data_IF_712251599854
#
_entry.id   IF_712251599854
#
_cell.length_a   1.000
_cell.length_b   1.000
_cell.length_c   1.000
_cell.angle_alpha   90.00
_cell.angle_beta   90.00
_cell.angle_gamma   90.00
#
_symmetry.space_group_name_H-M   'P 1'
#
loop_
_entity.id
_entity.type
_entity.pdbx_description
1 polymer ?
#
# COMPACT_ATOMS: atom_id res chain seq x y z
N UNK A 1 1.01 -5.77 1.87
CA UNK A 1 1.83 -5.17 0.39
C UNK A 1 0.87 -4.48 -0.32
N UNK A 2 1.54 -2.80 -0.15
CA UNK A 2 0.80 -1.94 -0.85
C UNK A 2 1.61 -1.37 -2.00
N UNK A 3 0.38 -1.49 -3.30
CA UNK A 3 0.71 -1.27 -4.26
C UNK A 3 0.39 0.84 -4.48
N UNK A 4 1.54 1.09 -5.71
CA UNK A 4 1.44 2.54 -5.78
C UNK A 4 1.19 2.96 -7.38
N UNK A 5 1.28 4.03 -7.39
CA UNK A 5 1.50 4.19 -8.89
C UNK A 5 2.27 6.14 -8.78
N UNK A 6 3.25 6.49 -9.54
CA UNK A 6 3.95 7.48 -9.02
C UNK A 6 2.90 8.56 -10.35
N UNK A 7 3.09 9.77 -9.34
CA UNK A 7 2.43 10.92 -9.60
C UNK A 7 3.20 11.51 -10.91
N UNK A 8 2.39 12.10 -12.14
CA UNK A 8 2.84 12.85 -13.23
C UNK A 8 4.07 13.39 -12.50
N UNK A 9 4.91 14.17 -13.51
CA UNK A 9 6.26 15.00 -13.11
C UNK A 9 5.49 16.08 -13.09
N UNK A 10 5.08 16.75 -13.66
CA UNK A 10 4.31 17.91 -13.69
C UNK A 10 3.51 18.01 -12.22
N UNK A 11 2.74 17.39 -11.78
CA UNK A 11 1.99 17.29 -10.57
C UNK A 11 3.38 17.52 -9.51
N UNK A 12 4.31 16.52 -9.26
CA UNK A 12 4.80 16.68 -8.54
C UNK A 12 6.20 18.32 -8.21
N UNK A 13 6.02 18.57 -10.44
CA UNK A 13 7.08 19.76 -9.76
C UNK A 13 5.96 20.95 -9.58
N UNK A 14 5.00 20.69 -9.43
CA UNK A 14 3.75 21.80 -8.70
C UNK A 14 3.88 21.79 -7.29
N UNK A 15 3.84 20.40 -6.48
CA UNK A 15 4.06 20.65 -5.28
C UNK A 15 5.15 21.16 -4.44
N UNK A 16 6.64 20.92 -4.76
CA UNK A 16 7.86 22.00 -4.61
C UNK A 16 8.19 22.23 -5.23
N UNK A 17 7.64 23.54 -6.02
CA UNK A 17 7.45 24.67 -6.51
C UNK A 17 8.04 25.94 -5.42
N UNK A 18 8.84 26.66 -5.97
CA UNK A 18 9.30 27.53 -4.93
C UNK A 18 10.58 27.39 -3.73
N UNK A 19 10.84 25.93 -3.74
CA UNK A 19 11.57 24.80 -2.97
C UNK A 19 12.69 25.18 -3.99
N UNK A 20 13.91 24.74 -3.48
CA UNK A 20 15.17 24.76 -3.71
C UNK A 20 16.20 23.76 -3.06
N UNK A 21 16.19 23.14 -2.43
CA UNK A 21 16.89 22.13 -1.59
C UNK A 21 16.09 21.14 -1.35
N UNK A 22 15.70 19.87 -2.35
CA UNK A 22 14.65 19.07 -2.49
C UNK A 22 15.17 18.03 -1.94
N UNK A 23 15.05 17.11 -1.02
CA UNK A 23 15.41 15.57 -0.34
C UNK A 23 14.72 14.65 -0.81
N UNK A 24 14.60 13.43 -1.98
CA UNK A 24 14.41 12.81 -2.34
C UNK A 24 14.25 11.72 -1.82
N UNK A 25 13.11 10.50 -1.19
CA UNK A 25 13.46 9.72 -0.35
C UNK A 25 12.98 8.68 -0.64
N UNK A 26 13.88 7.49 -1.12
CA UNK A 26 12.97 6.39 -1.92
C UNK A 26 12.96 5.62 0.00
N UNK A 27 11.85 4.20 -0.85
CA UNK A 27 11.42 3.32 0.48
C UNK A 27 11.96 1.86 -0.39
N UNK A 28 12.39 1.39 0.06
CA UNK A 28 13.04 -0.44 -0.17
C UNK A 28 11.70 -1.13 0.12
N UNK A 29 10.75 -1.29 0.70
CA UNK A 29 9.82 -1.62 1.18
C UNK A 29 9.18 -1.94 0.21
N UNK A 30 7.29 -1.91 0.66
CA UNK A 30 6.56 -1.98 -0.70
C UNK A 30 6.79 -1.40 -1.95
N UNK A 31 7.37 -0.12 -1.87
CA UNK A 31 7.75 0.49 -2.92
C UNK A 31 8.62 -0.37 -4.14
N UNK A 32 10.07 -0.15 -3.63
CA UNK A 32 10.91 -0.91 -4.03
C UNK A 32 10.68 -1.83 -4.89
N UNK A 33 9.74 -2.91 -4.07
CA UNK A 33 9.38 -3.85 -5.00
C UNK A 33 8.39 -3.93 -6.03
N UNK A 34 7.89 -3.10 -6.08
CA UNK A 34 7.00 -2.89 -6.95
C UNK A 34 7.83 -1.90 -8.67
N UNK A 35 9.16 -1.33 -8.17
CA UNK A 35 9.89 -0.57 -8.86
C UNK A 35 8.85 0.79 -9.14
N UNK A 36 8.54 1.03 -8.42
CA UNK A 36 7.69 2.66 -8.03
C UNK A 36 8.41 3.06 -7.15
N UNK A 37 8.94 3.00 -6.37
CA UNK A 37 9.75 4.23 -4.94
C UNK A 37 11.00 3.51 -4.51
N UNK A 38 11.58 2.96 -4.71
CA UNK A 38 13.25 2.00 -4.77
C UNK A 38 14.26 3.40 -5.33
N UNK A 39 15.33 3.51 -5.06
CA UNK A 39 16.08 4.56 -5.13
C UNK A 39 16.40 4.71 -6.52
N UNK A 40 16.36 3.43 -7.39
CA UNK A 40 16.51 3.95 -8.74
C UNK A 40 15.47 5.14 -9.21
N UNK A 41 14.53 4.28 -9.07
CA UNK A 41 12.99 5.65 -9.27
C UNK A 41 13.23 6.86 -8.49
N UNK A 42 13.99 6.76 -7.37
CA UNK A 42 14.43 8.49 -6.95
C UNK A 42 15.09 9.06 -7.62
N UNK A 43 16.21 8.42 -8.39
CA UNK A 43 17.41 8.80 -9.26
C UNK A 43 17.43 9.38 -10.55
N UNK A 44 16.47 8.41 -10.78
CA UNK A 44 15.73 8.71 -12.14
C UNK A 44 14.34 9.83 -12.35
N UNK A 45 13.34 10.10 -10.97
CA UNK A 45 12.81 11.08 -10.71
C UNK A 45 13.45 12.31 -10.72
N UNK A 46 14.49 12.17 -10.02
CA UNK A 46 15.55 13.41 -9.86
C UNK A 46 16.10 14.18 -11.10
N UNK A 47 16.63 13.02 -11.65
CA UNK A 47 16.99 13.49 -13.14
C UNK A 47 16.06 14.15 -13.97
N UNK A 48 14.83 14.03 -14.06
CA UNK A 48 13.79 14.28 -14.85
C UNK A 48 13.39 15.77 -14.65
N UNK A 49 13.20 15.59 -13.04
CA UNK A 49 13.26 16.76 -12.52
C UNK A 49 14.13 18.15 -12.62
N UNK A 50 15.56 17.65 -12.71
CA UNK A 50 15.96 18.51 -13.42
C UNK A 50 16.02 18.95 -14.89
N UNK A 51 15.85 17.88 -15.61
CA UNK A 51 16.01 18.58 -17.09
C UNK A 51 14.84 19.32 -17.56
N UNK A 52 13.96 18.67 -16.87
CA UNK A 52 12.55 19.49 -17.03
C UNK A 52 12.16 21.38 -16.62
N UNK A 53 13.56 21.58 -15.60
CA UNK A 53 14.09 22.87 -15.37
C UNK A 53 15.09 23.78 -15.90
N UNK A 54 15.87 22.51 -16.64
CA UNK A 54 16.69 23.17 -17.57
C UNK A 54 16.01 23.37 -19.24
N UNK A 55 15.39 22.96 -19.51
CA UNK A 55 14.57 22.50 -20.83
C UNK A 55 13.54 24.25 -20.62
N UNK A 56 12.81 24.02 -19.38
CA UNK A 56 12.35 25.46 -19.09
C UNK A 56 12.76 26.76 -18.43
N UNK A 57 14.27 26.60 -18.97
CA UNK A 57 15.18 27.81 -18.23
C UNK A 57 14.98 27.98 -16.92
N UNK A 58 14.43 27.45 -16.27
CA UNK A 58 13.68 28.02 -14.77
C UNK A 58 14.82 28.03 -13.93
N UNK A 59 16.02 27.73 -13.83
CA UNK A 59 17.01 26.87 -13.10
C UNK A 59 16.94 25.98 -12.65
N UNK A 60 17.90 25.44 -11.66
CA UNK A 60 18.07 23.61 -11.46
C UNK A 60 17.63 23.80 -9.60
N UNK A 61 17.18 22.46 -9.28
CA UNK A 61 17.25 22.19 -7.65
C UNK A 61 18.11 21.38 -7.35
N UNK A 62 18.49 21.60 -6.02
CA UNK A 62 19.35 20.84 -5.38
C UNK A 62 18.96 19.87 -4.78
N UNK A 63 18.76 18.82 -5.68
CA UNK A 63 18.54 17.22 -5.51
C UNK A 63 19.45 16.42 -4.91
N UNK A 64 19.44 15.94 -3.26
CA UNK A 64 19.55 14.67 -3.23
C UNK A 64 18.60 13.72 -3.11
N UNK A 65 19.52 12.15 -2.99
CA UNK A 65 18.60 11.24 -3.44
C UNK A 65 19.02 10.14 -2.09
N UNK A 66 18.33 9.71 -1.10
CA UNK A 66 18.73 8.76 0.10
C UNK A 66 17.34 7.64 0.03
N UNK A 67 17.59 6.40 0.51
CA UNK A 67 16.98 5.57 0.62
C UNK A 67 16.68 4.96 2.18
N UNK A 68 15.69 4.42 2.33
CA UNK A 68 15.58 3.89 3.93
C UNK A 68 14.61 2.25 3.33
N UNK A 69 15.02 1.06 4.84
CA UNK A 69 14.86 0.44 4.16
C UNK A 69 12.77 0.40 4.36
N UNK A 70 12.44 0.98 5.52
CA UNK A 70 10.84 1.68 5.24
C UNK A 70 10.91 3.42 5.34
N UNK A 71 10.00 4.01 5.32
CA UNK A 71 9.38 5.18 5.50
C UNK A 71 7.74 5.14 6.54
N UNK A 72 7.37 4.10 7.01
CA UNK A 72 6.69 3.65 7.87
C UNK A 72 6.85 3.37 8.77
N UNK A 73 8.64 3.89 9.39
CA UNK A 73 9.07 3.28 10.64
C UNK A 73 10.21 4.36 11.34
N UNK A 74 9.14 4.74 12.52
CA UNK A 74 9.86 5.75 13.26
C UNK A 74 11.20 5.89 13.38
N UNK A 75 11.72 4.87 14.11
CA UNK A 75 13.01 4.29 14.50
C UNK A 75 13.55 4.15 13.08
N UNK A 76 13.80 3.73 12.13
CA UNK A 76 14.18 3.59 10.83
C UNK A 76 14.19 4.90 10.14
N UNK A 77 13.31 5.80 10.25
CA UNK A 77 13.79 6.86 9.71
C UNK A 77 14.50 8.11 10.46
N UNK A 78 14.58 7.76 11.89
CA UNK A 78 15.39 8.76 12.64
C UNK A 78 16.77 8.23 12.29
N UNK A 79 16.89 6.77 12.69
CA UNK A 79 18.46 6.38 12.35
C UNK A 79 18.90 6.69 10.98
N UNK A 80 18.39 6.92 9.72
CA UNK A 80 18.97 6.92 8.55
C UNK A 80 18.67 8.60 7.68
N UNK A 81 18.13 9.52 8.38
CA UNK A 81 17.61 10.32 7.91
C UNK A 81 18.13 11.72 8.80
N UNK A 82 17.79 11.66 10.12
CA UNK A 82 18.42 12.58 10.89
C UNK A 82 19.19 13.92 10.33
N UNK A 83 20.68 13.22 10.30
CA UNK A 83 21.77 14.21 9.81
C UNK A 83 21.28 14.59 8.30
N UNK A 84 20.76 13.90 7.54
CA UNK A 84 20.52 14.63 5.75
C UNK A 84 19.19 15.09 6.12
N UNK A 85 18.15 14.96 6.16
CA UNK A 85 16.83 16.13 6.30
C UNK A 85 16.99 17.33 7.26
N UNK A 86 18.45 17.60 7.73
CA UNK A 86 18.80 18.59 8.59
C UNK A 86 18.56 20.04 7.68
N UNK A 87 19.16 20.02 6.87
CA UNK A 87 19.12 21.03 5.58
C UNK A 87 18.79 21.35 4.45
N UNK A 88 17.51 20.67 4.46
CA UNK A 88 15.99 20.89 3.05
C UNK A 88 15.20 21.80 3.27
N UNK A 89 14.92 22.19 2.11
CA UNK A 89 13.71 23.51 2.12
C UNK A 89 12.59 22.16 2.15
N UNK A 90 12.46 21.13 1.06
CA UNK A 90 11.32 20.36 1.23
C UNK A 90 12.01 18.73 1.20
N UNK A 91 10.92 17.80 1.39
CA UNK A 91 11.44 16.67 1.14
C UNK A 91 10.44 16.01 0.31
N UNK A 92 10.89 14.63 -1.16
CA UNK A 92 9.83 14.11 -1.54
C UNK A 92 9.45 13.18 -1.35
N UNK A 93 8.80 12.37 -0.72
CA UNK A 93 8.93 11.17 -0.61
C UNK A 93 8.06 9.86 -1.49
N UNK A 94 8.54 8.56 -2.23
CA UNK A 94 8.63 7.69 -2.96
C UNK A 94 7.94 6.69 -1.75
N UNK A 95 7.49 6.98 -0.85
CA UNK A 95 6.59 5.06 -0.16
C UNK A 95 5.19 5.89 -0.21
N UNK A 96 4.57 5.09 0.14
CA UNK A 96 2.99 4.90 0.23
C UNK A 96 2.26 6.05 0.70
N UNK A 97 0.91 6.42 1.72
CA UNK A 97 0.84 7.48 2.39
C UNK A 97 1.53 7.43 3.71
N UNK A 98 1.25 6.08 3.96
CA UNK A 98 1.78 6.34 5.72
C UNK A 98 3.32 6.31 5.57
N UNK A 99 4.14 6.05 4.75
CA UNK A 99 5.69 6.74 5.01
C UNK A 99 5.54 8.22 4.85
N UNK A 100 4.62 8.90 4.12
CA UNK A 100 4.56 10.17 3.62
C UNK A 100 4.49 11.47 5.17
N UNK A 101 3.76 10.07 5.69
CA UNK A 101 2.66 11.23 7.37
C UNK A 101 4.08 10.39 8.27
N UNK A 102 4.62 9.57 8.11
CA UNK A 102 5.82 9.26 9.01
C UNK A 102 6.31 10.31 9.13
N UNK A 103 7.42 10.63 7.81
CA UNK A 103 8.00 11.53 7.63
C UNK A 103 7.63 12.65 7.91
N UNK A 104 6.16 13.43 7.78
CA UNK A 104 5.92 14.72 8.02
C UNK A 104 5.59 14.82 9.80
N UNK A 105 5.52 13.76 10.59
CA UNK A 105 5.93 13.81 11.93
C UNK A 105 7.05 13.74 12.44
N UNK A 106 8.34 12.98 11.75
CA UNK A 106 9.24 12.83 12.35
C UNK A 106 9.85 14.40 11.71
N UNK A 107 10.04 14.70 10.98
CA UNK A 107 10.13 16.59 10.49
C UNK A 107 9.26 17.29 10.55
N UNK A 108 8.57 17.89 11.50
CA UNK A 108 7.38 18.47 11.77
C UNK A 108 7.69 19.95 11.02
N UNK A 109 9.44 21.23 10.55
CA UNK A 109 8.69 21.97 10.47
C UNK A 109 9.87 21.77 8.98
N UNK A 110 9.56 20.34 7.89
CA UNK A 110 9.71 20.80 6.44
C UNK A 110 9.07 20.15 5.81
N UNK A 111 8.11 20.49 4.92
CA UNK A 111 7.28 20.29 4.19
C UNK A 111 7.66 19.04 3.55
N UNK A 112 6.61 17.76 3.70
CA UNK A 112 6.60 16.72 2.69
C UNK A 112 5.80 16.51 1.97
N UNK A 113 6.14 16.08 0.77
CA UNK A 113 5.21 16.15 -0.58
C UNK A 113 5.23 14.43 -1.05
N UNK A 114 4.22 13.96 -1.57
CA UNK A 114 4.22 12.44 -2.10
C UNK A 114 4.57 12.39 -3.24
N UNK A 115 5.83 11.48 -3.81
CA UNK A 115 5.97 11.28 -5.10
C UNK A 115 4.65 10.47 -5.57
N UNK A 116 4.17 9.55 -4.74
CA UNK A 116 3.36 7.88 -5.36
C UNK A 116 1.81 8.48 -4.84
N UNK A 117 0.78 8.00 -5.56
CA UNK A 117 -0.85 7.55 -5.03
C UNK A 117 -0.24 6.23 -4.72
N UNK A 118 -1.54 5.91 -3.25
CA UNK A 118 -1.53 4.64 -2.80
C UNK A 118 -2.44 4.15 -3.47
N UNK A 119 -2.57 3.57 -4.20
CA UNK A 119 -3.73 2.74 -5.01
C UNK A 119 -4.36 1.89 -4.60
N UNK A 120 -4.09 0.75 -3.87
CA UNK A 120 -4.03 -0.45 -3.54
C UNK A 120 -3.42 -1.74 -2.14
N UNK A 121 -3.94 -2.28 -1.50
CA UNK A 121 -3.24 -3.13 -0.76
C UNK A 121 -4.18 -4.58 -1.43
N UNK A 122 -2.53 -5.43 -1.68
CA UNK A 122 -2.98 -6.30 -2.68
C UNK A 122 -2.05 -7.59 -2.65
N UNK A 123 -1.74 -8.82 -2.93
CA UNK A 123 -0.88 -9.82 -4.00
C UNK A 123 -0.79 -9.67 -5.01
N UNK A 124 0.43 -9.58 -5.52
CA UNK A 124 0.93 -9.45 -7.07
C UNK A 124 0.70 -11.04 -7.67
N UNK A 125 0.20 -11.57 -8.64
CA UNK A 125 0.20 -12.51 -9.27
C UNK A 125 0.35 -12.24 -10.73
N UNK A 126 1.07 -13.03 -11.81
CA UNK A 126 1.27 -12.98 -12.93
C UNK A 126 0.78 -11.22 -13.63
N UNK A 127 1.78 -10.40 -13.05
CA UNK A 127 1.52 -9.35 -13.64
C UNK A 127 0.31 -8.55 -12.65
N UNK A 128 -0.60 -8.73 -12.48
CA UNK A 128 -1.76 -8.02 -11.68
C UNK A 128 -1.61 -8.35 -10.25
N UNK A 129 -2.47 -7.18 -9.44
CA UNK A 129 -2.85 -6.84 -8.34
C UNK A 129 -4.28 -7.50 -7.77
N UNK A 130 -4.07 -8.98 -6.88
CA UNK A 130 -5.61 -9.01 -6.26
C UNK A 130 -5.78 -8.57 -4.91
N UNK A 131 -6.68 -7.96 -4.81
CA UNK A 131 -7.35 -8.03 -3.73
C UNK A 131 -7.54 -8.97 -2.74
N UNK A 132 -6.99 -8.85 -2.07
CA UNK A 132 -7.11 -10.35 -0.92
C UNK A 132 -7.27 -10.43 0.70
N UNK A 133 -7.32 -9.24 1.05
CA UNK A 133 -7.64 -8.75 2.70
C UNK A 133 -8.09 -7.31 2.66
N UNK A 134 -9.11 -6.93 3.33
CA UNK A 134 -9.06 -5.70 3.57
C UNK A 134 -9.08 -5.14 5.21
N UNK A 135 -7.70 -5.62 5.44
CA UNK A 135 -7.63 -5.43 6.86
C UNK A 135 -8.13 -5.06 8.21
N UNK A 136 -9.37 -5.90 8.27
CA UNK A 136 -11.05 -5.91 8.95
C UNK A 136 -10.64 -5.90 10.20
N UNK A 137 -9.60 -6.45 10.52
CA UNK A 137 -9.18 -7.27 12.24
C UNK A 137 -9.61 -8.18 12.83
N UNK A 138 -10.67 -8.90 11.61
CA UNK A 138 -12.04 -10.18 11.92
C UNK A 138 -11.42 -11.03 11.44
N UNK A 139 -10.15 -11.81 11.44
CA UNK A 139 -9.34 -12.98 10.54
C UNK A 139 -10.52 -14.08 10.53
N UNK A 140 -10.96 -14.95 9.39
CA UNK A 140 -11.89 -15.88 9.26
C UNK A 140 -11.22 -16.77 8.53
N UNK A 141 -10.05 -17.12 7.83
CA UNK A 141 -9.75 -17.63 6.90
C UNK A 141 -9.28 -18.91 7.19
N UNK A 142 -9.03 -19.33 8.82
CA UNK A 142 -8.92 -20.68 9.38
C UNK A 142 -10.48 -21.39 8.76
N UNK A 143 -11.41 -20.34 8.81
CA UNK A 143 -13.22 -20.89 8.43
C UNK A 143 -12.96 -20.96 7.09
N UNK A 144 -12.70 -20.42 5.96
CA UNK A 144 -12.98 -20.39 4.50
C UNK A 144 -11.66 -20.94 3.74
N UNK A 145 -11.11 -21.81 4.22
CA UNK A 145 -10.11 -22.70 3.57
C UNK A 145 -8.95 -21.66 3.22
N UNK A 146 -8.66 -20.69 3.54
CA UNK A 146 -7.78 -19.42 3.45
C UNK A 146 -8.46 -18.46 2.13
N UNK A 147 -9.42 -18.44 2.11
CA UNK A 147 -10.26 -17.55 1.16
C UNK A 147 -11.01 -16.35 1.89
N UNK A 148 -10.37 -15.26 1.87
CA UNK A 148 -11.31 -13.86 2.29
C UNK A 148 -12.85 -13.87 1.68
N UNK A 149 -13.92 -13.90 2.46
CA UNK A 149 -14.80 -13.77 1.73
C UNK A 149 -15.45 -12.41 1.54
N UNK A 150 -14.78 -11.63 2.68
CA UNK A 150 -15.13 -10.10 2.44
C UNK A 150 -14.44 -9.66 1.47
N UNK A 151 -13.34 -9.86 1.21
CA UNK A 151 -11.75 -8.99 0.38
C UNK A 151 -12.61 -9.92 -1.27
N UNK A 152 -12.57 -10.97 -1.27
CA UNK A 152 -13.14 -12.11 -2.85
C UNK A 152 -14.34 -12.46 -2.57
N UNK A 153 -15.41 -11.82 -2.28
CA UNK A 153 -16.67 -12.07 -2.59
C UNK A 153 -17.28 -11.08 -3.13
N UNK A 154 -17.37 -10.43 -3.98
CA UNK A 154 -18.10 -8.58 -4.60
C UNK A 154 -19.27 -8.09 -3.62
N UNK A 155 -19.76 -9.27 -3.01
CA UNK A 155 -21.51 -9.12 -2.09
C UNK A 155 -20.50 -9.11 -0.83
N UNK A 156 -19.49 -9.24 -0.48
CA UNK A 156 -18.90 -9.06 0.97
C UNK A 156 -19.04 -10.05 1.42
N UNK A 157 -19.92 -11.24 1.36
CA UNK A 157 -20.97 -12.49 2.06
C UNK A 157 -20.30 -13.33 2.82
N UNK A 158 -20.41 -13.16 4.38
CA UNK A 158 -19.89 -14.56 5.29
C UNK A 158 -20.69 -15.58 5.56
N UNK A 159 -21.69 -16.03 4.85
CA UNK A 159 -22.38 -17.43 4.98
C UNK A 159 -22.96 -17.97 3.91
N UNK A 160 -21.82 -18.48 2.90
CA UNK A 160 -22.01 -19.03 1.73
C UNK A 160 -22.29 -18.16 0.12
N UNK A 161 -22.81 -18.83 -0.73
CA UNK A 161 -23.62 -17.93 -2.10
C UNK A 161 -24.53 -17.62 -1.79
N UNK A 162 -24.70 -16.54 -2.84
CA UNK A 162 -25.99 -15.90 -3.05
C UNK A 162 -27.00 -16.02 -4.19
N UNK A 163 -26.55 -17.06 -4.78
CA UNK A 163 -27.12 -17.97 -6.05
C UNK A 163 -26.45 -16.82 -7.53
N UNK A 164 -25.99 -16.02 -7.37
CA UNK A 164 -26.17 -15.41 -8.75
C UNK A 164 -24.63 -16.02 -9.29
N UNK A 165 -24.16 -17.12 -9.10
CA UNK A 165 -23.19 -17.94 -10.09
C UNK A 165 -23.61 -18.32 -11.00
N UNK A 166 -23.19 -18.73 -11.88
CA UNK A 166 -22.94 -19.47 -13.03
C UNK A 166 -22.18 -20.52 -13.19
N UNK A 167 -21.41 -21.76 -13.40
CA UNK A 167 -20.43 -22.52 -13.54
C UNK A 167 -19.28 -21.99 -12.73
N UNK A 168 -19.40 -21.87 -11.16
CA UNK A 168 -18.48 -21.25 -10.84
C UNK A 168 -18.20 -19.76 -10.70
N UNK A 169 -18.49 -19.12 -11.98
CA UNK A 169 -18.37 -17.35 -11.87
C UNK A 169 -19.48 -16.55 -11.07
N UNK A 170 -19.09 -15.64 -10.66
CA UNK A 170 -19.50 -14.89 -10.21
C UNK A 170 -20.23 -13.65 -11.26
N UNK A 171 -21.67 -13.46 -10.95
CA UNK A 171 -22.48 -12.52 -11.82
C UNK A 171 -21.91 -11.34 -12.16
N UNK A 172 -21.02 -10.59 -10.87
CA UNK A 172 -20.37 -9.12 -10.72
C UNK A 172 -19.41 -9.42 -11.36
N UNK A 173 -19.36 -8.68 -12.87
CA UNK A 173 -18.23 -8.55 -13.36
C UNK A 173 -18.35 -9.68 -14.93
N UNK A 174 -19.58 -10.00 -15.49
CA UNK A 174 -19.71 -10.34 -16.27
C UNK A 174 -19.54 -11.72 -16.25
N UNK A 175 -19.84 -12.47 -15.10
CA UNK A 175 -18.96 -13.97 -15.20
C UNK A 175 -17.44 -14.04 -15.54
N UNK A 176 -16.80 -13.10 -15.21
CA UNK A 176 -15.15 -13.61 -15.45
C UNK A 176 -14.61 -13.70 -14.54
N UNK A 177 -14.81 -13.33 -13.32
CA UNK A 177 -14.45 -13.31 -11.86
C UNK A 177 -15.18 -15.05 -11.15
N UNK A 178 -13.74 -15.63 -10.94
CA UNK A 178 -14.85 -16.68 -9.77
C UNK A 178 -15.44 -16.21 -8.82
N UNK A 179 -16.04 -17.27 -8.54
CA UNK A 179 -17.34 -16.63 -6.67
C UNK A 179 -16.55 -17.39 -5.72
N UNK A 180 -16.28 -16.32 -5.09
CA UNK A 180 -15.55 -17.16 -3.73
C UNK A 180 -15.92 -18.13 -3.30
N UNK A 181 -16.90 -18.14 -2.39
CA UNK A 181 -17.70 -19.24 -2.42
C UNK A 181 -17.67 -20.59 -2.53
N UNK A 182 -17.78 -20.27 -4.40
CA UNK A 182 -17.57 -21.82 -5.08
C UNK A 182 -15.59 -22.17 -4.72
N UNK A 183 -14.70 -21.12 -4.98
CA UNK A 183 -13.54 -21.62 -4.22
C UNK A 183 -13.48 -22.15 -2.68
N UNK A 184 -14.22 -21.19 -2.25
CA UNK A 184 -14.27 -21.76 -0.56
C UNK A 184 -14.38 -23.60 -0.41
N UNK A 185 -15.65 -23.55 -0.72
CA UNK A 185 -16.28 -25.17 -0.96
C UNK A 185 -15.16 -25.90 -1.38
N UNK A 186 -14.67 -25.75 -2.72
CA UNK A 186 -13.63 -26.48 -3.53
C UNK A 186 -12.43 -26.86 -2.41
N UNK A 187 -12.37 -25.76 -1.91
CA UNK A 187 -10.96 -25.50 -0.81
C UNK A 187 -10.85 -26.20 0.31
N UNK A 188 -12.09 -26.39 0.88
CA UNK A 188 -12.87 -26.72 2.07
C UNK A 188 -12.79 -28.49 2.30
N UNK A 189 -13.39 -28.76 0.92
CA UNK A 189 -13.67 -30.03 0.49
C UNK A 189 -12.34 -31.02 0.25
N UNK A 190 -11.61 -30.15 -0.33
CA UNK A 190 -9.96 -30.89 -0.20
C UNK A 190 -9.76 -30.83 0.88
N UNK A 191 -9.63 -29.78 1.90
CA UNK A 191 -8.97 -30.57 2.92
C UNK A 191 -9.90 -31.04 3.87
N UNK A 192 -10.96 -31.65 3.35
CA UNK A 192 -11.50 -32.71 4.68
C UNK A 192 -12.13 -31.54 5.50
N UNK A 193 -12.85 -30.37 5.35
CA UNK A 193 -13.02 -29.81 6.11
C UNK A 193 -14.28 -28.58 6.16
N UNK A 194 -15.11 -29.76 5.52
CA UNK A 194 -16.43 -29.64 4.57
C UNK A 194 -17.75 -28.68 5.57
N UNK A 195 -17.74 -29.06 7.10
CA UNK A 195 -18.24 -29.12 7.93
C UNK A 195 -18.23 -27.41 8.25
N UNK A 196 -17.00 -27.00 8.00
CA UNK A 196 -16.66 -25.27 7.95
C UNK A 196 -17.78 -24.49 7.34
N UNK A 197 -17.95 -25.16 6.18
CA UNK A 197 -19.17 -24.23 5.15
C UNK A 197 -20.17 -24.23 5.12
N UNK A 198 -20.82 -24.93 6.32
CA UNK A 198 -22.25 -25.03 7.28
C UNK A 198 -22.28 -24.45 8.00
N UNK A 199 -20.84 -23.66 8.76
CA UNK A 199 -20.88 -22.81 9.96
C UNK A 199 -21.58 -21.24 9.52
N UNK A 200 -22.52 -20.98 10.90
CA UNK A 200 -22.89 -19.48 10.28
C UNK A 200 -21.95 -18.53 10.91
N UNK A 201 -22.21 -17.76 10.66
CA UNK A 201 -20.87 -16.42 11.12
C UNK A 201 -22.02 -15.17 11.31
N UNK A 202 -21.84 -14.54 12.47
CA UNK A 202 -22.53 -13.79 13.07
C UNK A 202 -22.36 -12.31 12.09
N UNK A 203 -23.27 -11.62 11.83
CA UNK A 203 -22.84 -9.63 11.76
C UNK A 203 -21.79 -9.45 12.31
N UNK A 204 -21.01 -8.40 11.65
CA UNK A 204 -19.43 -8.11 12.08
C UNK A 204 -19.42 -6.42 11.98
N UNK A 205 -19.57 -5.94 13.09
CA UNK A 205 -19.49 -4.27 12.97
C UNK A 205 -18.03 -4.15 12.67
N UNK A 206 -18.12 -3.21 11.68
CA UNK A 206 -17.14 -2.56 10.81
C UNK A 206 -16.63 -1.58 12.41
N UNK A 207 -14.89 -2.00 12.34
CA UNK A 207 -14.53 -0.73 13.50
C UNK A 207 -14.67 0.53 12.91
N UNK A 208 -15.03 1.77 13.45
CA UNK A 208 -14.51 3.27 13.43
C UNK A 208 -13.67 3.33 13.27
N UNK A 209 -13.34 4.38 12.48
CA UNK A 209 -12.09 5.21 11.98
C UNK A 209 -11.65 6.29 12.61
N UNK A 210 -10.86 6.97 13.44
CA UNK A 210 -9.67 6.35 13.51
C UNK A 210 -9.42 4.95 14.07
N UNK A 211 -8.39 3.89 13.83
CA UNK A 211 -8.66 2.59 14.20
C UNK A 211 -6.83 2.74 15.27
N UNK A 212 -7.13 2.29 16.08
CA UNK A 212 -5.50 2.45 17.06
C UNK A 212 -5.56 0.48 17.60
N UNK A 213 -4.31 0.36 17.55
CA UNK A 213 -3.74 -1.03 18.20
C UNK A 213 -2.50 -1.19 18.78
N UNK A 214 -2.89 -1.70 19.68
CA UNK A 214 -1.35 -1.81 20.49
C UNK A 214 -0.47 -2.77 20.20
N UNK A 215 0.87 -2.30 20.14
CA UNK A 215 1.86 -3.18 19.14
C UNK A 215 1.77 -4.66 20.00
N UNK A 216 1.99 -5.99 19.68
CA UNK A 216 2.05 -6.77 20.59
C UNK A 216 3.44 -6.93 21.83
N UNK A 217 3.12 -6.80 22.82
CA UNK A 217 3.73 -6.89 23.97
C UNK A 217 4.96 -8.72 23.73
N UNK A 218 5.90 -8.42 23.64
CA UNK A 218 6.86 -9.78 23.83
C UNK A 218 6.70 -9.43 25.15
N UNK A 219 6.59 -10.69 26.00
CA UNK A 219 7.04 -10.89 27.31
C UNK A 219 8.06 -11.27 27.21
N UNK A 220 9.55 -9.85 27.82
CA UNK A 220 10.50 -10.03 28.03
C UNK A 220 11.19 -11.63 28.69
N UNK A 221 11.66 -12.48 28.53
CA UNK A 221 12.36 -13.35 29.09
C UNK A 221 12.95 -13.23 29.73
#
# INVERSE_FOLDING_TARGET
>A
MIAMKQKSLEEIQKMIEGYKRVLLIACDGCAGIYEVGGLRQAELLASQLNLSKEIKKTGKYDLKTVTVPRQCDVEIVLNHLQETASNVDAIVSLACGIGVQTLAEVFPNTPVFPANDTEFIGMSDKGMLYERCQACGQCILDQTGGICPIARCAKGLLNGPCGGQVKGKCEVGGYTNDCAWVLIYEKLKRQGRLDLFKQFRSYRELKPRPRELPLPMHPKG
#
